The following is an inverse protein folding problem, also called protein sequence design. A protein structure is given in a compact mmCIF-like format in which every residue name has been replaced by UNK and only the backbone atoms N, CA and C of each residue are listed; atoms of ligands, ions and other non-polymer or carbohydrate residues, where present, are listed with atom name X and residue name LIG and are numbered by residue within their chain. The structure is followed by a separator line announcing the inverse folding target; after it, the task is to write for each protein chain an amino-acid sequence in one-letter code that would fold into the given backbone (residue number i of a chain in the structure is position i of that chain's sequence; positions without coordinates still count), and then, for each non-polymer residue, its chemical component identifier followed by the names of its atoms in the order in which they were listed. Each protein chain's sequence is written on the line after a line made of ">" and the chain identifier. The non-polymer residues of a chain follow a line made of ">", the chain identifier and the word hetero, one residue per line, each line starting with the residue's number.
data_IF_694742412248
#
_entry.id   IF_694742412248
#
_cell.length_a   1.000
_cell.length_b   1.000
_cell.length_c   1.000
_cell.angle_alpha   90.00
_cell.angle_beta   90.00
_cell.angle_gamma   90.00
#
_symmetry.space_group_name_H-M   'P 1'
#
loop_
_entity.id
_entity.type
_entity.pdbx_description
1 polymer ?
#
# COMPACT_ATOMS: atom_id res chain seq x y z
N UNK A 1 13.17 34.57 -10.64
CA UNK A 1 12.36 33.67 -9.44
C UNK A 1 11.95 32.59 -9.61
N UNK A 2 12.63 31.27 -8.58
CA UNK A 2 12.15 30.25 -9.01
C UNK A 2 10.84 30.22 -7.90
N UNK A 3 10.02 30.42 -8.90
CA UNK A 3 8.24 29.39 -8.34
C UNK A 3 8.64 27.98 -7.82
N UNK A 4 9.19 28.06 -6.02
CA UNK A 4 9.15 26.67 -5.88
C UNK A 4 7.95 25.86 -5.51
N UNK A 5 7.11 25.01 -7.04
CA UNK A 5 5.69 24.33 -6.89
C UNK A 5 6.19 23.52 -5.68
N UNK A 6 4.96 24.10 -4.70
CA UNK A 6 5.58 22.93 -3.23
C UNK A 6 4.63 21.47 -3.72
N UNK A 7 5.54 20.72 -3.58
CA UNK A 7 4.67 18.94 -3.51
C UNK A 7 3.46 19.25 -3.11
N UNK A 8 2.62 18.20 -3.56
CA UNK A 8 0.95 17.98 -3.21
C UNK A 8 1.12 17.49 -1.50
N UNK A 9 2.56 16.70 -1.20
CA UNK A 9 2.45 16.04 -0.13
C UNK A 9 2.62 17.53 1.02
N UNK A 10 3.86 18.57 1.00
CA UNK A 10 3.75 19.66 1.49
C UNK A 10 3.09 20.23 1.56
N UNK A 11 1.84 20.01 0.72
CA UNK A 11 0.68 21.40 0.90
C UNK A 11 -0.58 20.38 1.55
N UNK A 12 -0.30 19.29 1.26
CA UNK A 12 -1.40 18.52 2.43
C UNK A 12 -0.78 18.90 3.96
N UNK A 13 0.92 18.77 4.12
CA UNK A 13 1.33 19.23 5.44
C UNK A 13 0.67 20.58 6.61
N UNK A 14 1.23 21.21 5.15
CA UNK A 14 0.68 22.92 5.62
C UNK A 14 -1.00 22.86 5.96
N UNK A 15 -2.09 21.96 5.32
CA UNK A 15 -3.19 22.31 5.39
C UNK A 15 -3.92 21.63 6.49
N UNK A 16 -3.48 20.60 6.89
CA UNK A 16 -3.42 20.01 8.23
C UNK A 16 -3.13 20.55 9.22
N UNK A 17 -2.14 21.43 8.94
CA UNK A 17 -1.22 21.94 10.20
C UNK A 17 -2.36 23.21 11.23
N UNK A 18 -2.76 23.51 9.87
CA UNK A 18 -3.20 25.20 9.62
C UNK A 18 -4.83 25.16 10.21
N UNK A 19 -5.50 24.06 9.38
CA UNK A 19 -6.88 23.70 9.51
C UNK A 19 -7.57 22.94 11.14
N UNK A 20 -6.43 21.82 11.36
CA UNK A 20 -6.88 20.91 12.49
C UNK A 20 -5.77 20.69 13.21
N UNK A 21 -5.30 22.07 13.87
CA UNK A 21 -3.98 21.95 15.15
C UNK A 21 -4.10 21.54 15.76
N UNK A 22 -5.08 21.08 16.76
CA UNK A 22 -5.44 20.35 17.36
C UNK A 22 -5.10 18.96 17.60
N UNK A 23 -5.11 18.29 16.33
CA UNK A 23 -5.57 17.02 15.79
C UNK A 23 -3.94 16.66 15.08
N UNK A 24 -3.14 17.53 14.68
CA UNK A 24 -2.02 17.47 13.90
C UNK A 24 -0.82 17.87 14.61
N UNK A 25 0.43 17.55 14.22
CA UNK A 25 1.77 17.98 14.81
C UNK A 25 2.55 18.00 13.46
N UNK A 26 3.56 19.04 12.83
CA UNK A 26 4.36 18.50 12.28
C UNK A 26 5.84 18.02 12.73
N UNK A 27 6.34 16.69 12.30
CA UNK A 27 7.42 16.17 12.99
C UNK A 27 8.69 16.42 11.74
N UNK A 28 9.59 16.54 12.26
CA UNK A 28 11.21 16.70 11.18
C UNK A 28 11.58 15.69 11.12
N UNK A 29 11.85 14.59 10.15
CA UNK A 29 12.86 13.63 9.79
C UNK A 29 13.58 13.99 8.76
N UNK A 30 14.69 13.79 8.83
CA UNK A 30 15.88 14.62 7.61
C UNK A 30 15.69 15.67 6.92
N UNK A 31 15.65 16.73 7.74
CA UNK A 31 15.59 17.73 7.03
C UNK A 31 14.03 18.10 6.31
N UNK A 32 12.63 17.26 6.29
CA UNK A 32 11.35 17.62 6.15
C UNK A 32 10.49 17.17 7.12
N UNK A 33 9.66 18.24 7.01
CA UNK A 33 8.31 18.06 7.94
C UNK A 33 7.39 17.24 7.14
N UNK A 34 7.35 15.95 8.09
CA UNK A 34 5.60 15.57 7.90
C UNK A 34 4.71 15.39 8.87
N UNK A 35 3.20 15.28 8.30
CA UNK A 35 2.41 15.65 9.64
C UNK A 35 2.50 14.58 10.03
N UNK A 36 1.66 14.59 11.64
CA UNK A 36 1.54 13.21 12.69
C UNK A 36 0.30 13.59 13.48
N UNK A 37 -0.77 12.62 13.38
CA UNK A 37 -1.52 12.25 13.91
C UNK A 37 -1.42 12.76 15.43
N UNK A 38 -1.93 13.06 16.56
CA UNK A 38 -2.45 13.26 17.67
C UNK A 38 -3.39 12.37 18.53
N UNK A 39 -2.37 10.90 18.70
CA UNK A 39 -3.17 9.90 19.19
C UNK A 39 -3.44 10.20 20.88
N UNK A 40 -5.15 10.29 20.96
CA UNK A 40 -4.89 10.50 22.55
C UNK A 40 -5.31 9.41 23.19
N UNK A 41 -5.24 8.63 23.93
CA UNK A 41 -5.45 7.58 24.98
C UNK A 41 -6.30 8.32 26.70
N UNK A 42 -7.36 7.89 26.36
CA UNK A 42 -7.66 8.02 28.31
C UNK A 42 -6.92 8.05 29.48
N UNK A 43 -6.75 9.65 29.89
CA UNK A 43 -5.64 9.67 30.81
C UNK A 43 -4.05 9.57 30.13
N UNK A 44 -3.89 9.33 29.02
CA UNK A 44 -2.47 9.13 28.77
C UNK A 44 -2.16 10.86 28.00
N UNK A 45 -0.57 11.25 27.46
CA UNK A 45 0.13 12.25 26.89
C UNK A 45 -0.43 11.67 25.38
N UNK A 46 -0.74 12.52 24.73
CA UNK A 46 -0.69 12.26 23.33
C UNK A 46 0.60 11.83 22.37
N UNK A 47 0.05 10.74 22.15
CA UNK A 47 1.14 10.00 20.93
C UNK A 47 0.83 10.40 19.50
N UNK A 48 2.65 11.01 18.96
CA UNK A 48 2.02 11.02 17.69
C UNK A 48 2.43 10.05 16.74
N UNK A 49 1.55 9.83 15.53
CA UNK A 49 1.30 8.74 14.63
C UNK A 49 1.61 9.50 12.99
N UNK A 50 2.87 9.48 12.58
CA UNK A 50 3.19 9.76 11.54
C UNK A 50 2.27 9.90 10.63
N UNK A 51 2.26 10.44 9.63
CA UNK A 51 1.65 10.18 8.16
C UNK A 51 2.27 10.00 7.01
N UNK A 52 2.96 9.05 6.46
CA UNK A 52 3.09 8.94 5.07
C UNK A 52 2.53 9.44 4.13
N UNK A 53 2.41 10.23 3.34
CA UNK A 53 1.70 10.95 2.38
C UNK A 53 2.69 10.44 0.69
N UNK A 54 1.65 10.07 -0.18
CA UNK A 54 2.11 10.01 -1.30
C UNK A 54 0.82 10.27 -2.18
N UNK A 55 1.39 10.78 -3.68
CA UNK A 55 0.63 11.49 -4.62
C UNK A 55 0.99 10.72 -6.10
N UNK A 56 0.16 10.25 -6.94
CA UNK A 56 0.61 9.59 -8.19
C UNK A 56 1.46 10.70 -9.10
N UNK A 57 0.73 12.35 -8.89
CA UNK A 57 1.77 13.27 -9.85
C UNK A 57 3.15 13.40 -9.26
N UNK A 58 3.78 13.11 -8.32
CA UNK A 58 4.83 13.10 -7.15
C UNK A 58 5.35 11.47 -8.09
N UNK A 59 4.57 10.49 -8.19
CA UNK A 59 5.34 9.47 -8.52
C UNK A 59 4.52 8.60 -9.77
N UNK A 60 5.40 9.19 -10.91
CA UNK A 60 4.45 9.01 -11.61
C UNK A 60 4.96 7.14 -12.69
N UNK A 61 5.94 6.97 -12.23
CA UNK A 61 6.19 5.87 -12.76
C UNK A 61 5.51 4.68 -11.10
N UNK A 62 4.45 5.21 -10.70
CA UNK A 62 3.80 3.71 -9.64
C UNK A 62 2.50 3.84 -9.46
N UNK A 63 2.01 4.00 -11.22
CA UNK A 63 0.83 3.84 -11.48
C UNK A 63 -0.21 3.59 -10.91
N UNK A 64 -0.18 2.27 -9.74
CA UNK A 64 -0.58 1.67 -8.64
C UNK A 64 -1.34 3.00 -7.55
N UNK A 65 -0.98 3.53 -7.61
CA UNK A 65 -1.03 5.21 -6.88
C UNK A 65 -2.01 6.21 -7.75
N UNK A 66 -2.74 5.62 -8.99
CA UNK A 66 -3.44 6.21 -9.41
C UNK A 66 -5.32 6.12 -9.09
N UNK A 67 -5.32 6.69 -7.99
CA UNK A 67 -6.75 6.38 -7.02
C UNK A 67 -7.90 6.53 -8.33
N UNK A 68 -8.26 6.74 -9.65
CA UNK A 68 -9.23 6.50 -10.66
C UNK A 68 -9.09 5.40 -10.73
N UNK A 69 -7.72 4.63 -11.18
CA UNK A 69 -7.90 3.71 -11.75
C UNK A 69 -7.73 2.30 -10.63
N UNK A 70 -7.17 2.53 -9.66
CA UNK A 70 -6.83 1.56 -8.77
C UNK A 70 -8.50 0.92 -8.25
N UNK A 71 -8.26 -0.53 -7.64
CA UNK A 71 -9.02 -1.28 -6.86
C UNK A 71 -8.88 -0.54 -5.44
N UNK A 72 -10.70 -0.34 -5.33
CA UNK A 72 -10.44 0.53 -4.00
C UNK A 72 -11.79 -0.57 -2.76
N UNK A 73 -12.03 -0.35 -1.55
CA UNK A 73 -12.79 -0.60 -0.65
C UNK A 73 -13.22 0.59 0.08
N UNK A 74 -14.45 0.66 0.49
CA UNK A 74 -14.60 1.63 1.90
C UNK A 74 -14.72 0.74 2.61
N UNK A 75 -14.28 0.84 3.83
CA UNK A 75 -14.52 0.12 5.68
C UNK A 75 -15.39 1.53 5.99
N UNK A 76 -15.78 0.28 6.78
CA UNK A 76 -17.29 1.34 8.09
C UNK A 76 -16.72 0.78 9.24
N UNK A 77 -15.99 2.04 10.19
CA UNK A 77 -15.64 2.38 11.79
C UNK A 77 -16.48 3.03 12.31
N UNK A 78 -17.57 2.95 12.92
CA UNK A 78 -18.21 3.38 13.79
C UNK A 78 -18.89 4.63 13.31
N UNK A 79 -19.60 4.05 11.97
CA UNK A 79 -20.25 5.13 11.23
C UNK A 79 -19.44 5.58 10.40
N UNK A 80 -17.79 6.00 10.36
CA UNK A 80 -17.59 6.70 9.38
C UNK A 80 -16.50 5.86 8.50
N UNK A 81 -16.83 6.00 7.26
CA UNK A 81 -15.77 5.45 5.95
C UNK A 81 -14.65 6.25 5.82
N UNK A 82 -13.76 5.14 5.76
CA UNK A 82 -12.60 5.02 5.62
C UNK A 82 -12.37 4.31 4.34
N UNK A 83 -11.63 5.02 3.54
CA UNK A 83 -11.31 4.53 1.86
C UNK A 83 -9.79 4.30 1.86
N UNK A 84 -9.87 2.73 1.54
CA UNK A 84 -8.41 1.83 1.37
C UNK A 84 -8.49 1.10 0.01
N UNK A 85 -7.13 1.10 -0.48
CA UNK A 85 -7.22 0.18 -1.48
C UNK A 85 -7.68 -1.26 -1.29
N UNK A 86 -8.02 -2.08 -2.52
CA UNK A 86 -8.35 -3.14 -2.21
C UNK A 86 -7.89 -4.07 -1.92
N UNK A 87 -8.04 -5.68 -1.64
CA UNK A 87 -7.18 -6.72 -1.14
C UNK A 87 -6.45 -7.14 -2.28
N UNK A 88 -6.89 -6.81 -3.53
CA UNK A 88 -6.23 -7.44 -4.80
C UNK A 88 -5.27 -6.45 -5.18
N UNK A 89 -5.07 -4.95 -4.89
CA UNK A 89 -4.13 -4.01 -4.80
C UNK A 89 -2.86 -4.53 -3.91
N UNK A 90 -3.28 -5.03 -2.82
CA UNK A 90 -2.81 -5.12 -1.46
C UNK A 90 -2.14 -6.56 -1.88
N UNK A 91 -2.74 -7.53 -2.34
CA UNK A 91 -2.20 -8.73 -2.54
C UNK A 91 -0.91 -8.56 -4.03
N UNK A 92 -0.93 -8.26 -5.11
CA UNK A 92 -0.39 -7.54 -5.95
C UNK A 92 1.25 -6.92 -5.30
N UNK A 93 0.91 -5.79 -4.36
CA UNK A 93 1.94 -5.13 -3.82
C UNK A 93 2.95 -6.00 -2.79
N UNK A 94 2.68 -6.77 -2.24
CA UNK A 94 2.37 -8.19 -1.03
C UNK A 94 3.76 -8.97 -1.74
N UNK A 95 3.09 -9.43 -2.91
CA UNK A 95 4.03 -10.40 -3.65
C UNK A 95 4.66 -9.91 -4.68
N UNK A 96 4.98 -8.93 -4.85
CA UNK A 96 6.59 -7.80 -5.29
C UNK A 96 7.14 -7.64 -3.90
N UNK A 97 6.65 -7.36 -2.73
CA UNK A 97 7.39 -6.81 -1.52
C UNK A 97 8.30 -8.20 -1.10
N UNK A 98 7.51 -9.26 -0.95
CA UNK A 98 8.51 -10.23 -0.28
C UNK A 98 9.49 -10.70 -1.54
N UNK A 99 9.44 -10.33 -2.95
CA UNK A 99 10.61 -10.93 -3.44
C UNK A 99 11.79 -9.79 -3.46
N UNK A 100 11.53 -8.60 -3.35
CA UNK A 100 12.17 -7.72 -3.19
C UNK A 100 13.05 -7.72 -1.71
N UNK A 101 12.34 -8.07 -0.56
CA UNK A 101 13.17 -7.90 0.44
C UNK A 101 13.04 -9.16 0.98
N UNK A 102 13.53 -10.78 0.20
CA UNK A 102 13.88 -11.74 0.44
C UNK A 102 15.20 -11.76 1.09
N UNK A 103 15.05 -12.52 2.62
CA UNK A 103 16.47 -12.53 3.26
C UNK A 103 16.50 -11.34 3.90
N UNK A 104 15.51 -10.59 4.37
CA UNK A 104 15.38 -9.57 5.06
C UNK A 104 14.05 -10.22 6.44
N UNK A 105 14.13 -9.35 7.75
CA UNK A 105 13.44 -9.63 9.01
C UNK A 105 12.02 -9.42 8.20
N UNK A 106 11.71 -8.90 7.25
CA UNK A 106 10.32 -8.44 6.92
C UNK A 106 9.60 -9.13 5.73
N UNK A 107 10.41 -10.22 4.91
CA UNK A 107 9.95 -11.12 4.36
C UNK A 107 8.53 -11.86 4.87
N UNK A 108 9.30 -13.18 6.32
CA UNK A 108 8.20 -13.50 6.75
C UNK A 108 6.61 -13.06 7.00
N UNK A 109 6.81 -11.75 7.14
CA UNK A 109 5.98 -11.16 7.42
C UNK A 109 4.86 -10.46 6.48
N UNK A 110 5.79 -10.31 5.21
CA UNK A 110 5.10 -9.97 3.76
C UNK A 110 3.91 -11.57 3.52
N UNK A 111 5.00 -12.71 3.51
CA UNK A 111 4.15 -14.01 3.22
C UNK A 111 2.80 -14.08 4.00
N UNK A 112 3.57 -13.55 5.22
CA UNK A 112 1.68 -13.89 6.23
C UNK A 112 0.82 -13.35 5.81
N UNK A 113 1.18 -11.91 5.12
CA UNK A 113 0.16 -10.66 4.68
C UNK A 113 -0.61 -11.70 3.39
N UNK A 114 0.23 -12.04 2.56
CA UNK A 114 -0.14 -12.49 1.05
C UNK A 114 -1.59 -13.69 1.60
N UNK A 115 -0.86 -14.57 2.59
CA UNK A 115 -1.67 -16.08 2.53
C UNK A 115 -3.12 -14.87 3.61
N UNK A 116 -3.31 -13.89 3.87
CA UNK A 116 -4.40 -13.33 4.93
C UNK A 116 -5.07 -12.56 4.42
N UNK A 117 -4.43 -12.53 2.61
CA UNK A 117 -5.16 -11.01 1.47
C UNK A 117 -5.47 -12.39 0.79
N UNK A 118 -5.16 -13.59 -0.05
CA UNK A 118 -5.38 -14.62 -0.73
C UNK A 118 -6.95 -14.80 -0.75
N UNK A 119 -7.76 -14.90 0.41
CA UNK A 119 -9.20 -15.61 0.69
C UNK A 119 -10.41 -13.65 0.32
N UNK A 120 -9.65 -12.50 0.60
CA UNK A 120 -10.20 -11.48 0.78
C UNK A 120 -10.59 -11.00 -0.71
N UNK A 121 -9.09 -11.56 -1.94
CA UNK A 121 -9.14 -11.32 -3.29
C UNK A 121 -10.43 -11.93 -4.01
N UNK A 122 -10.99 -11.12 -4.71
CA UNK A 122 -11.60 -11.52 -5.83
C UNK A 122 -10.97 -11.50 -7.43
N UNK A 123 -10.75 -12.69 -8.17
CA UNK A 123 -10.23 -12.87 -9.84
C UNK A 123 -10.78 -12.04 -10.30
N UNK A 124 -10.36 -11.57 -11.52
CA UNK A 124 -10.32 -10.65 -12.61
C UNK A 124 -10.42 -9.02 -12.54
N UNK A 125 -9.29 -8.72 -11.25
CA UNK A 125 -8.99 -7.98 -11.18
C UNK A 125 -7.47 -7.37 -11.91
N UNK A 126 -7.69 -5.90 -12.65
CA UNK A 126 -6.76 -5.47 -13.10
C UNK A 126 -5.04 -5.40 -12.17
N UNK A 127 -5.37 -5.35 -11.45
CA UNK A 127 -4.08 -5.68 -10.32
C UNK A 127 -3.46 -6.89 -10.54
N UNK A 128 -4.12 -8.19 -10.21
CA UNK A 128 -3.69 -9.63 -10.33
C UNK A 128 -3.62 -10.08 -11.90
N UNK A 129 -3.72 -9.70 -12.64
CA UNK A 129 -3.43 -9.79 -14.21
C UNK A 129 -1.80 -9.54 -14.40
N UNK A 130 -1.21 -10.63 -14.17
CA UNK A 130 0.54 -10.19 -14.34
C UNK A 130 1.03 -10.67 -15.53
N UNK A 131 0.11 -11.30 -16.43
CA UNK A 131 0.39 -11.80 -17.80
C UNK A 131 1.60 -10.71 -18.71
N UNK A 132 1.29 -9.32 -18.96
CA UNK A 132 2.46 -7.92 -19.24
C UNK A 132 2.82 -7.56 -18.29
N UNK A 133 3.37 -8.28 -16.98
CA UNK A 133 4.48 -7.93 -15.82
C UNK A 133 5.43 -8.90 -16.04
N UNK A 134 6.76 -8.86 -16.42
CA UNK A 134 7.49 -9.90 -15.97
C UNK A 134 8.34 -9.79 -14.24
N UNK A 135 7.92 -8.37 -13.60
CA UNK A 135 8.28 -7.88 -12.65
C UNK A 135 7.75 -9.14 -11.58
N UNK A 136 6.33 -9.24 -11.69
CA UNK A 136 5.01 -10.06 -10.86
C UNK A 136 4.81 -11.53 -11.61
N UNK A 137 5.88 -11.49 -12.73
CA UNK A 137 5.78 -12.99 -12.74
C UNK A 137 7.12 -13.86 -12.13
N UNK A 138 8.40 -13.27 -11.80
CA UNK A 138 8.79 -12.91 -11.79
C UNK A 138 9.11 -13.44 -9.69
N UNK A 139 8.56 -12.44 -9.42
CA UNK A 139 8.02 -12.57 -7.98
C UNK A 139 7.47 -13.65 -7.43
N UNK A 140 5.89 -13.77 -8.29
CA UNK A 140 5.27 -14.96 -8.16
C UNK A 140 5.77 -16.36 -8.52
N UNK A 141 6.67 -16.22 -9.42
CA UNK A 141 7.62 -17.81 -9.25
C UNK A 141 8.37 -18.19 -7.69
N UNK A 142 8.88 -16.99 -7.51
CA UNK A 142 9.88 -16.95 -6.39
C UNK A 142 8.69 -17.53 -5.39
N UNK A 143 7.68 -16.96 -4.89
CA UNK A 143 6.75 -17.21 -4.17
C UNK A 143 6.28 -18.42 -4.03
N UNK A 144 6.27 -19.07 -5.18
CA UNK A 144 5.33 -20.19 -5.13
C UNK A 144 6.59 -21.28 -5.19
N UNK A 145 8.16 -20.92 -5.37
CA UNK A 145 9.26 -21.68 -5.13
C UNK A 145 9.28 -22.41 -3.23
N UNK A 146 9.11 -21.61 -2.70
CA UNK A 146 9.22 -20.93 -1.40
C UNK A 146 7.88 -21.27 -0.31
N UNK A 147 6.52 -21.64 -1.53
CA UNK A 147 5.38 -21.51 -0.85
C UNK A 147 4.66 -22.62 -1.92
N UNK A 148 4.79 -23.75 -2.51
CA UNK A 148 4.28 -24.39 -3.41
C UNK A 148 2.88 -24.71 -2.96
N UNK A 149 2.63 -24.77 -1.68
CA UNK A 149 1.32 -25.16 -1.23
C UNK A 149 -0.01 -24.22 -1.44
N UNK A 150 0.38 -22.46 -1.83
CA UNK A 150 -0.78 -21.50 -1.84
C UNK A 150 -1.06 -21.19 -3.53
N UNK A 151 -0.07 -22.39 -4.67
CA UNK A 151 -0.32 -22.14 -5.91
C UNK A 151 -1.79 -22.62 -6.27
N UNK A 152 -2.63 -23.31 -5.78
CA UNK A 152 -4.06 -23.41 -5.97
C UNK A 152 -5.15 -22.12 -5.87
N UNK A 153 -4.29 -21.85 -4.41
CA UNK A 153 -5.23 -20.92 -4.29
C UNK A 153 -4.74 -19.42 -4.84
N UNK A 154 -3.91 -19.04 -4.93
CA UNK A 154 -3.35 -18.17 -6.03
C UNK A 154 -3.97 -17.89 -7.58
N UNK A 155 -3.83 -19.47 -7.94
CA UNK A 155 -4.02 -19.28 -9.10
C UNK A 155 -5.57 -19.19 -9.98
N UNK A 156 -6.41 -19.50 -8.32
CA UNK A 156 -7.58 -19.25 -8.47
C UNK A 156 -7.99 -17.18 -8.40
N UNK A 157 -7.45 -16.87 -7.69
CA UNK A 157 -7.32 -15.31 -8.14
C UNK A 157 -6.20 -14.20 -8.99
N UNK A 158 -5.43 -15.17 -9.49
CA UNK A 158 -4.38 -14.57 -10.38
C UNK A 158 -4.14 -15.20 -11.51
N UNK A 159 -3.98 -14.28 -12.55
CA UNK A 159 -4.02 -14.17 -14.38
C UNK A 159 -2.40 -14.31 -14.36
N UNK A 160 -2.50 -15.52 -14.81
CA UNK A 160 -0.68 -15.16 -15.53
C UNK A 160 -0.46 -16.74 -16.12
N UNK A 161 -0.91 -16.46 -17.21
CA UNK A 161 -0.10 -17.58 -18.10
C UNK A 161 0.74 -18.30 -18.23
N UNK A 162 2.08 -17.40 -18.33
CA UNK A 162 3.82 -17.90 -18.02
C UNK A 162 3.59 -18.76 -16.40
N UNK A 163 3.05 -18.41 -15.55
CA UNK A 163 3.02 -19.78 -14.98
C UNK A 163 2.15 -20.81 -14.11
N UNK A 164 0.64 -20.25 -14.44
CA UNK A 164 -0.33 -20.99 -14.27
C UNK A 164 -0.84 -21.41 -15.57
N UNK A 165 -0.88 -21.08 -16.36
CA UNK A 165 -1.23 -21.73 -17.72
C UNK A 165 -2.62 -20.97 -17.92
N UNK A 166 -3.06 -20.34 -17.38
CA UNK A 166 -4.82 -19.59 -17.15
C UNK A 166 -5.49 -18.46 -17.65
#
# INVERSE_FOLDING_TARGET
>A
MLTTVRSPRTRLTTQLLTSFPSDFEGVSQFGHTIPAYRLRGPGQAAQLVELEVFDYKSWPQRPQYNIRAATRKTLTINGQGVKVFGPEWILREKILSQYQRQGSAKEATDIRDIMSMIPLAAPGKPELDFNQNQEFQNALTNLLQKRPALAQTLKAKIKCSAIFQN
#
